data_IF_235210956795
#
_entry.id   IF_235210956795
#
_cell.length_a   1.000
_cell.length_b   1.000
_cell.length_c   1.000
_cell.angle_alpha   90.00
_cell.angle_beta   90.00
_cell.angle_gamma   90.00
#
_symmetry.space_group_name_H-M   'P 1'
#
loop_
_entity.id
_entity.type
_entity.pdbx_description
1 polymer ?
#
# COMPACT_ATOMS: atom_id res chain seq x y z
N UNK A 1 22.48 24.57 4.66
CA UNK A 1 21.59 25.13 4.82
C UNK A 1 21.48 25.31 3.79
N UNK A 2 21.60 25.34 4.59
CA UNK A 2 21.41 25.61 4.57
C UNK A 2 20.55 25.95 4.23
N UNK A 3 20.77 25.72 5.02
CA UNK A 3 19.68 26.71 5.23
C UNK A 3 19.01 26.56 4.59
N UNK A 4 19.55 26.47 4.69
CA UNK A 4 19.10 27.02 4.62
C UNK A 4 18.53 27.16 4.56
N UNK A 5 18.79 26.18 4.86
CA UNK A 5 17.37 26.71 5.27
C UNK A 5 17.78 26.57 5.64
N UNK A 6 17.92 26.37 6.01
CA UNK A 6 17.52 26.77 6.47
C UNK A 6 17.16 27.40 7.35
N UNK A 7 17.09 27.59 7.02
CA UNK A 7 16.14 28.53 7.64
C UNK A 7 15.67 29.48 7.15
N UNK A 8 15.68 29.30 7.36
CA UNK A 8 14.58 29.11 7.97
C UNK A 8 14.10 29.86 7.90
N UNK A 9 13.71 30.37 8.56
CA UNK A 9 13.02 30.40 8.73
C UNK A 9 12.38 30.89 8.98
N UNK A 10 11.96 31.56 8.92
CA UNK A 10 11.21 31.95 9.96
C UNK A 10 10.85 31.66 10.58
N UNK A 11 10.47 32.50 10.50
CA UNK A 11 10.53 31.05 11.19
C UNK A 11 9.11 31.40 12.29
N UNK A 12 8.37 31.07 11.80
CA UNK A 12 6.88 31.15 13.11
C UNK A 12 6.90 30.53 14.34
N UNK A 13 7.03 30.54 15.32
CA UNK A 13 6.73 29.31 16.78
C UNK A 13 6.15 28.12 16.40
N UNK A 14 5.22 28.37 15.79
CA UNK A 14 3.97 27.43 15.42
C UNK A 14 4.83 26.45 14.18
N UNK A 15 5.50 26.84 13.61
CA UNK A 15 6.60 26.31 12.54
C UNK A 15 7.37 25.41 13.61
N UNK A 16 7.89 25.82 14.74
CA UNK A 16 9.00 24.99 15.43
C UNK A 16 8.41 23.78 15.86
N UNK A 17 7.44 23.99 16.14
CA UNK A 17 7.16 22.43 16.68
C UNK A 17 6.39 21.80 15.60
N UNK A 18 6.28 21.70 14.36
CA UNK A 18 5.86 21.15 13.55
C UNK A 18 7.43 20.23 13.05
N UNK A 19 7.48 19.09 13.50
CA UNK A 19 8.86 17.73 12.74
C UNK A 19 8.75 18.14 11.45
N UNK A 20 9.58 18.09 10.75
CA UNK A 20 9.64 17.54 8.98
C UNK A 20 9.40 16.21 9.32
N UNK A 21 8.77 16.16 7.68
CA UNK A 21 8.65 14.00 7.97
C UNK A 21 8.87 13.77 7.13
N UNK A 22 10.39 13.51 6.88
CA UNK A 22 11.19 13.41 5.59
C UNK A 22 11.10 11.90 5.74
N UNK A 23 10.97 11.19 4.62
CA UNK A 23 10.98 9.63 4.32
C UNK A 23 12.38 9.51 4.20
N UNK A 24 13.07 8.10 4.74
CA UNK A 24 14.08 7.94 4.32
C UNK A 24 14.02 6.37 4.54
N UNK A 25 15.24 6.01 4.03
CA UNK A 25 15.50 4.13 3.83
C UNK A 25 15.74 3.43 4.78
N UNK A 26 16.19 4.80 5.64
CA UNK A 26 17.48 4.54 7.05
C UNK A 26 16.31 4.22 8.05
N UNK A 27 14.79 4.67 7.93
CA UNK A 27 14.19 4.38 8.65
C UNK A 27 12.89 3.04 8.42
N UNK A 28 13.62 2.08 7.23
CA UNK A 28 12.81 1.33 7.11
C UNK A 28 12.53 1.07 5.56
N UNK A 29 12.34 0.25 4.65
CA UNK A 29 11.61 0.25 3.61
C UNK A 29 11.10 -1.19 3.39
N UNK A 30 10.20 -1.09 2.15
CA UNK A 30 9.18 -2.09 1.84
C UNK A 30 10.13 -2.70 -0.03
N UNK A 31 10.22 -4.15 0.24
CA UNK A 31 11.09 -4.47 -0.89
C UNK A 31 9.72 -5.37 -1.90
N UNK A 32 9.71 -4.80 -2.92
CA UNK A 32 9.10 -5.77 -3.48
C UNK A 32 9.95 -5.95 -5.02
N UNK A 33 9.02 -6.85 -5.52
CA UNK A 33 9.89 -7.23 -7.36
C UNK A 33 9.57 -6.20 -8.24
N UNK A 34 10.12 -5.39 -8.89
CA UNK A 34 9.66 -4.75 -10.06
C UNK A 34 9.10 -5.27 -10.79
N UNK A 35 8.82 -6.21 -11.18
CA UNK A 35 7.72 -7.14 -11.84
C UNK A 35 6.33 -7.08 -11.01
N UNK A 36 6.42 -6.77 -10.00
CA UNK A 36 5.06 -7.27 -9.23
C UNK A 36 4.56 -5.77 -8.94
N UNK A 37 5.47 -5.08 -8.93
CA UNK A 37 5.41 -3.75 -8.64
C UNK A 37 4.93 -3.25 -10.02
N UNK A 38 5.33 -3.04 -10.76
CA UNK A 38 4.70 -2.91 -12.03
C UNK A 38 3.12 -3.30 -12.85
N UNK A 39 3.20 -4.21 -12.48
CA UNK A 39 2.06 -4.83 -12.38
C UNK A 39 1.04 -4.26 -11.89
N UNK A 40 1.56 -3.91 -10.46
CA UNK A 40 0.70 -3.33 -9.77
C UNK A 40 -0.22 -1.62 -10.06
N UNK A 41 0.87 -1.48 -10.52
CA UNK A 41 1.24 0.03 -10.73
C UNK A 41 -0.27 0.03 -12.06
N UNK A 42 -0.02 -0.54 -12.89
CA UNK A 42 -0.62 -1.02 -14.03
C UNK A 42 -2.26 -1.43 -14.03
N UNK A 43 -2.37 -2.20 -12.84
CA UNK A 43 -3.29 -2.80 -12.82
C UNK A 43 -4.62 -1.55 -12.62
N UNK A 44 -5.86 -2.18 -13.26
CA UNK A 44 -7.11 -1.67 -12.95
C UNK A 44 -7.85 -1.24 -12.02
N UNK A 45 -7.72 -1.08 -10.86
CA UNK A 45 -8.29 -1.58 -9.70
C UNK A 45 -8.89 -0.29 -9.51
N UNK A 46 -9.75 -0.30 -8.31
CA UNK A 46 -10.70 1.11 -7.65
C UNK A 46 -9.53 1.55 -6.70
N UNK A 47 -10.38 2.54 -6.49
CA UNK A 47 -9.18 3.39 -5.32
C UNK A 47 -9.04 2.53 -3.90
N UNK A 48 -10.20 2.04 -3.85
CA UNK A 48 -9.87 1.34 -2.46
C UNK A 48 -9.58 -0.39 -2.93
N UNK A 49 -9.27 -0.96 -3.51
CA UNK A 49 -8.53 -2.00 -4.38
C UNK A 49 -6.97 -1.51 -3.83
N UNK A 50 -6.95 -0.60 -5.02
CA UNK A 50 -5.85 -0.09 -4.94
C UNK A 50 -4.97 -0.15 -3.55
N UNK A 51 -5.83 0.85 -2.63
CA UNK A 51 -5.39 1.07 -1.38
C UNK A 51 -5.12 -0.36 -0.38
N UNK A 52 -6.12 -0.93 -0.85
CA UNK A 52 -5.98 -2.34 -0.15
C UNK A 52 -4.80 -3.35 -0.56
N UNK A 53 -4.52 -3.35 -1.37
CA UNK A 53 -3.13 -3.87 -2.38
C UNK A 53 -1.84 -3.57 -1.94
N UNK A 54 -2.02 -2.13 -2.03
CA UNK A 54 -0.77 -1.63 -1.50
C UNK A 54 -0.20 -1.95 -0.18
N UNK A 55 -1.38 -2.01 1.25
CA UNK A 55 -1.15 -1.93 2.16
C UNK A 55 -1.34 -3.38 2.44
N UNK A 56 -1.60 -4.51 1.59
CA UNK A 56 -1.07 -5.79 1.97
C UNK A 56 0.11 -6.06 1.85
N UNK A 57 0.81 -5.36 0.40
CA UNK A 57 2.00 -5.34 0.19
C UNK A 57 3.30 -4.98 1.15
N UNK A 58 2.62 -3.95 2.13
CA UNK A 58 3.50 -3.01 2.75
C UNK A 58 3.61 -4.19 3.86
N UNK A 59 2.62 -4.51 4.59
CA UNK A 59 2.28 -5.40 5.92
C UNK A 59 2.59 -7.08 5.53
N UNK A 60 3.31 -7.24 4.69
CA UNK A 60 3.96 -8.76 3.89
C UNK A 60 5.47 -8.34 3.90
N UNK A 61 5.85 -7.63 2.23
CA UNK A 61 7.19 -7.64 2.05
C UNK A 61 7.73 -6.45 3.13
N UNK A 62 6.82 -5.45 3.22
CA UNK A 62 7.54 -5.12 4.75
C UNK A 62 8.27 -5.43 5.46
N UNK A 63 7.53 -6.35 5.89
CA UNK A 63 8.75 -7.27 7.09
C UNK A 63 9.26 -8.69 6.39
N UNK A 64 9.78 -8.25 5.22
CA UNK A 64 10.54 -9.70 4.50
C UNK A 64 9.26 -11.10 4.68
N UNK A 65 8.09 -10.85 4.53
CA UNK A 65 7.06 -12.06 3.98
C UNK A 65 6.69 -11.82 3.49
N UNK A 66 5.94 -13.03 2.55
CA UNK A 66 5.19 -13.31 1.45
C UNK A 66 3.59 -13.02 1.78
N UNK A 67 3.79 -13.93 2.77
CA UNK A 67 2.33 -13.64 3.24
C UNK A 67 1.87 -13.59 5.04
N UNK A 68 1.32 -12.66 5.49
CA UNK A 68 1.03 -12.82 6.73
C UNK A 68 -0.35 -12.72 7.00
N UNK A 69 -0.54 -12.77 8.53
CA UNK A 69 -2.11 -12.87 9.25
C UNK A 69 -2.47 -11.13 9.53
N UNK A 70 -2.94 -10.99 8.76
CA UNK A 70 -3.37 -9.28 8.49
C UNK A 70 -4.94 -9.08 9.02
N UNK A 71 -4.74 -8.41 10.40
CA UNK A 71 -6.54 -8.03 10.26
C UNK A 71 -6.87 -6.89 9.74
N UNK A 72 -8.24 -6.91 9.60
CA UNK A 72 -8.93 -5.89 8.65
C UNK A 72 -8.64 -4.74 9.37
N UNK A 73 -8.05 -4.36 10.59
CA UNK A 73 -8.33 -3.42 11.52
C UNK A 73 -6.99 -2.49 10.94
N UNK A 74 -6.00 -3.42 10.43
CA UNK A 74 -4.47 -3.10 10.84
C UNK A 74 -4.55 -2.04 8.99
N UNK A 75 -5.16 -2.42 7.94
CA UNK A 75 -5.71 -2.60 6.91
C UNK A 75 -6.19 -1.09 6.44
N UNK A 76 -7.04 -0.97 7.96
CA UNK A 76 -8.44 0.27 7.99
C UNK A 76 -7.48 1.08 8.44
N UNK A 77 -6.63 0.79 9.40
CA UNK A 77 -5.57 1.99 10.11
C UNK A 77 -4.43 2.25 8.83
N UNK A 78 -4.29 1.37 8.17
CA UNK A 78 -3.20 2.24 6.71
C UNK A 78 -4.07 2.90 5.82
N UNK A 79 -5.12 2.36 5.37
CA UNK A 79 -5.28 3.42 4.08
C UNK A 79 -6.61 3.89 4.75
N UNK A 80 -6.92 4.17 5.64
CA UNK A 80 -7.83 4.88 6.29
C UNK A 80 -9.12 4.97 5.82
N UNK A 81 -9.51 3.48 5.19
CA UNK A 81 -10.47 3.02 4.77
C UNK A 81 -11.38 2.68 5.97
N UNK A 82 -12.65 2.68 5.93
CA UNK A 82 -13.44 1.99 6.84
C UNK A 82 -13.08 0.23 6.84
N UNK A 83 -13.67 -0.14 8.12
CA UNK A 83 -13.71 -1.44 7.83
C UNK A 83 -14.21 -2.19 6.88
N UNK A 84 -15.40 -1.69 6.59
CA UNK A 84 -16.44 -2.46 5.38
C UNK A 84 -15.94 -2.14 4.04
N UNK A 85 -15.53 -1.39 4.22
CA UNK A 85 -14.84 -0.70 2.82
C UNK A 85 -13.24 -1.65 2.55
N UNK A 86 -12.60 -1.94 3.32
CA UNK A 86 -11.56 -2.75 3.55
C UNK A 86 -11.41 -4.11 3.25
N UNK A 87 -12.88 -4.75 3.64
CA UNK A 87 -13.45 -5.95 3.59
C UNK A 87 -13.66 -6.50 1.90
N UNK A 88 -14.19 -5.84 1.87
CA UNK A 88 -14.72 -5.79 0.59
C UNK A 88 -13.80 -5.80 -0.39
N UNK A 89 -12.91 -4.72 -0.61
CA UNK A 89 -12.04 -4.84 -1.27
C UNK A 89 -11.23 -5.63 -1.47
N UNK A 90 -10.81 -6.04 -0.31
CA UNK A 90 -9.71 -7.07 0.17
C UNK A 90 -10.72 -8.57 -0.69
N UNK A 91 -11.87 -9.26 -0.58
CA UNK A 91 -12.31 -9.84 -0.75
C UNK A 91 -12.59 -10.10 -2.90
N UNK A 92 -12.66 -8.49 -3.14
CA UNK A 92 -12.73 -8.43 -4.85
C UNK A 92 -11.21 -8.67 -4.59
N UNK A 93 -10.04 -8.45 -4.24
CA UNK A 93 -9.08 -8.54 -4.81
C UNK A 93 -8.41 -9.65 -4.84
N UNK A 94 -9.06 -10.93 -3.89
CA UNK A 94 -8.63 -12.36 -4.18
C UNK A 94 -9.50 -12.77 -4.76
N UNK A 95 -10.65 -12.04 -5.24
CA UNK A 95 -11.37 -13.03 -6.29
C UNK A 95 -10.90 -12.82 -7.91
N UNK A 96 -9.76 -11.49 -7.35
CA UNK A 96 -9.34 -11.39 -8.94
C UNK A 96 -8.17 -11.64 -8.94
N UNK A 97 -7.44 -12.61 -8.26
CA UNK A 97 -6.31 -13.02 -8.11
C UNK A 97 -5.17 -12.19 -7.64
N UNK A 98 -5.42 -11.09 -7.31
CA UNK A 98 -4.18 -9.86 -6.84
C UNK A 98 -3.75 -10.34 -5.63
N UNK A 99 -4.62 -10.67 -4.55
CA UNK A 99 -4.46 -11.45 -3.55
C UNK A 99 -4.77 -12.68 -3.53
N UNK A 100 -3.72 -13.69 -2.63
CA UNK A 100 -4.03 -14.84 -2.45
C UNK A 100 -4.28 -14.99 -0.81
N UNK A 101 -5.13 -15.84 -0.65
CA UNK A 101 -5.33 -16.40 0.96
C UNK A 101 -5.32 -17.78 1.28
N UNK A 102 -4.36 -17.81 2.28
CA UNK A 102 -3.99 -19.63 2.80
C UNK A 102 -4.54 -19.91 3.97
N UNK A 103 -5.50 -20.47 4.14
CA UNK A 103 -6.01 -19.76 5.99
C UNK A 103 -6.20 -18.74 6.21
N UNK A 104 -5.64 -18.55 7.35
CA UNK A 104 -5.43 -17.07 8.04
C UNK A 104 -4.62 -15.96 7.22
N UNK A 105 -4.11 -16.61 6.41
CA UNK A 105 -2.45 -15.70 5.90
C UNK A 105 -3.29 -15.03 4.73
N UNK A 106 -2.76 -13.90 4.37
CA UNK A 106 -2.99 -13.49 2.97
C UNK A 106 -1.85 -12.18 2.57
N UNK A 107 -1.78 -12.09 1.09
CA UNK A 107 -0.48 -11.78 0.46
C UNK A 107 -0.82 -11.34 -0.93
N UNK A 108 0.24 -10.75 -1.74
CA UNK A 108 -0.05 -10.48 -2.91
C UNK A 108 -0.02 -12.04 -3.65
N UNK A 109 -0.08 -12.10 -4.72
CA UNK A 109 -0.32 -13.13 -5.49
C UNK A 109 1.50 -12.69 -6.66
N UNK A 110 1.94 -13.38 -6.55
CA UNK A 110 3.44 -12.99 -7.23
C UNK A 110 3.02 -14.05 -8.90
N UNK A 111 2.21 -15.14 -8.93
CA UNK A 111 1.68 -15.53 -10.06
C UNK A 111 1.35 -14.59 -11.03
N UNK A 112 1.94 -13.53 -11.32
CA UNK A 112 0.80 -12.12 -12.57
C UNK A 112 0.08 -12.99 -13.58
N UNK A 113 0.50 -14.35 -13.90
CA UNK A 113 -0.58 -14.27 -14.95
C UNK A 113 -2.19 -14.93 -14.36
N UNK A 114 -1.99 -15.26 -12.77
CA UNK A 114 -3.37 -15.51 -12.40
C UNK A 114 -4.34 -14.38 -11.93
N UNK A 115 -3.83 -13.30 -12.32
CA UNK A 115 -4.24 -11.79 -12.10
C UNK A 115 -5.75 -11.32 -13.10
N UNK A 116 -6.91 -11.58 -12.54
CA UNK A 116 -7.76 -11.77 -13.84
C UNK A 116 -8.51 -10.07 -13.46
N UNK A 117 -8.37 -9.22 -13.96
CA UNK A 117 -8.39 -7.97 -13.18
C UNK A 117 -9.58 -7.91 -14.77
N UNK A 118 -11.03 -6.78 -14.50
CA UNK A 118 -11.79 -6.45 -15.35
C UNK A 118 -11.28 -4.74 -15.97
N UNK A 119 -11.32 -5.32 -17.27
CA UNK A 119 -11.06 -4.20 -18.42
C UNK A 119 -11.46 -2.93 -18.23
N UNK A 120 -10.94 -1.28 -18.23
CA UNK A 120 -12.00 -0.15 -17.81
C UNK A 120 -12.78 -0.25 -19.43
N UNK A 121 -13.61 -0.28 -19.07
CA UNK A 121 -14.68 -0.09 -20.66
C UNK A 121 -14.88 1.23 -21.11
N UNK A 122 -14.49 1.79 -20.31
CA UNK A 122 -14.76 2.88 -21.06
C UNK A 122 -14.40 3.22 -21.94
N UNK A 123 -13.39 2.89 -21.45
CA UNK A 123 -13.04 3.18 -21.93
C UNK A 123 -12.81 3.57 -22.86
N UNK A 124 -13.15 3.87 -22.57
CA UNK A 124 -13.45 4.44 -23.91
C UNK A 124 -13.08 4.56 -23.08
#
# INVERSE_FOLDING_TARGET
MSLAYKNVSPIRPELKAVEQRVADTDDGYTRLANELYEELIGANLTRNQAKVAHAVCRKTYGFNKKMDRIADSQISQLTRLPRQKVNKAKNELIQMGVLVREGMLIGPNKNLTEWQIPECHHDG
#
